data_IF_892070842431
#
_entry.id   IF_892070842431
#
_cell.length_a   1.000
_cell.length_b   1.000
_cell.length_c   1.000
_cell.angle_alpha   90.00
_cell.angle_beta   90.00
_cell.angle_gamma   90.00
#
_symmetry.space_group_name_H-M   'P 1'
#
loop_
_entity.id
_entity.type
_entity.pdbx_description
1 polymer ?
#
# COMPACT_ATOMS: atom_id res chain seq x y z
N UNK A 1 13.66 -14.27 5.51
CA UNK A 1 14.27 -14.81 4.18
C UNK A 1 13.80 -14.03 3.05
N UNK A 2 12.67 -14.00 3.10
CA UNK A 2 11.94 -13.24 1.96
C UNK A 2 12.30 -11.43 1.78
N UNK A 3 12.09 -10.96 3.18
CA UNK A 3 12.56 -9.49 2.90
C UNK A 3 14.44 -9.22 2.70
N UNK A 4 14.91 -10.18 2.88
CA UNK A 4 16.50 -10.04 2.49
C UNK A 4 16.41 -11.11 0.84
N UNK A 5 15.51 -11.32 0.26
CA UNK A 5 15.71 -11.66 -0.91
C UNK A 5 15.01 -10.66 -1.88
N UNK A 6 14.55 -10.04 -1.43
CA UNK A 6 13.48 -9.22 -2.56
C UNK A 6 14.08 -7.71 -2.16
N UNK A 7 14.98 -7.33 -0.87
CA UNK A 7 16.06 -6.63 -0.93
C UNK A 7 14.87 -5.29 0.02
N UNK A 8 13.47 -5.50 0.67
CA UNK A 8 12.88 -4.69 1.05
C UNK A 8 13.38 -3.50 2.03
N UNK A 9 13.56 -2.42 1.73
CA UNK A 9 14.35 -1.47 2.63
C UNK A 9 13.36 -0.73 3.51
N UNK A 10 11.60 -0.87 3.37
CA UNK A 10 10.70 -0.07 4.27
C UNK A 10 10.51 -0.90 5.32
N UNK A 11 9.77 -0.15 6.24
CA UNK A 11 9.13 -0.68 7.32
C UNK A 11 8.31 -1.87 6.79
N UNK A 12 8.61 -3.09 8.13
CA UNK A 12 7.46 -4.24 7.41
C UNK A 12 6.98 -4.43 8.88
N UNK A 13 5.12 -4.23 8.68
CA UNK A 13 4.69 -5.17 9.84
C UNK A 13 4.23 -6.06 10.18
N UNK A 14 4.40 -7.57 10.74
CA UNK A 14 3.76 -8.57 10.72
C UNK A 14 2.64 -8.65 11.48
N UNK A 15 1.41 -8.19 10.00
CA UNK A 15 0.18 -8.55 10.66
C UNK A 15 -0.59 -9.79 11.09
N UNK A 16 -1.62 -9.26 11.81
CA UNK A 16 -2.34 -10.39 12.48
C UNK A 16 -3.88 -10.30 11.37
N UNK A 17 -4.81 -11.35 12.34
CA UNK A 17 -6.53 -11.27 11.17
C UNK A 17 -6.91 -9.63 11.71
N UNK A 18 -6.99 -9.61 12.95
CA UNK A 18 -7.46 -8.39 13.46
C UNK A 18 -7.23 -7.06 12.57
N UNK A 19 -6.21 -7.15 11.95
CA UNK A 19 -5.19 -5.60 11.24
C UNK A 19 -6.40 -5.94 10.03
N UNK A 20 -6.06 -7.44 9.16
CA UNK A 20 -6.82 -7.30 7.85
C UNK A 20 -7.94 -7.35 8.19
N UNK A 21 -8.48 -7.60 9.12
CA UNK A 21 -10.01 -7.27 8.98
C UNK A 21 -10.68 -6.09 9.33
N UNK A 22 -9.95 -5.19 10.19
CA UNK A 22 -10.08 -3.71 10.06
C UNK A 22 -9.69 -2.71 8.88
N UNK A 23 -9.06 -3.35 7.96
CA UNK A 23 -8.18 -2.70 7.32
C UNK A 23 -9.45 -3.56 5.91
N UNK A 24 -10.48 -4.74 6.05
CA UNK A 24 -11.29 -4.87 5.17
C UNK A 24 -10.18 -5.57 3.67
N UNK A 25 -9.19 -6.26 4.21
CA UNK A 25 -8.55 -6.90 3.45
C UNK A 25 -9.40 -8.22 2.66
N UNK A 26 -10.00 -7.98 1.86
CA UNK A 26 -10.67 -9.38 1.30
C UNK A 26 -9.71 -10.19 0.30
N UNK A 27 -8.99 -9.79 -0.45
CA UNK A 27 -7.95 -10.25 -1.22
C UNK A 27 -7.05 -9.46 -1.42
N UNK A 28 -5.68 -10.59 -2.38
CA UNK A 28 -4.02 -9.89 -1.98
C UNK A 28 -3.93 -9.15 -3.17
N UNK A 29 -3.21 -8.41 -4.15
CA UNK A 29 -2.30 -7.24 -2.92
C UNK A 29 -3.44 -6.59 -2.52
N UNK A 30 -3.22 -5.76 -1.62
CA UNK A 30 -4.49 -4.74 -1.04
C UNK A 30 -3.53 -3.35 -0.60
N UNK A 31 -3.18 -1.94 -1.03
CA UNK A 31 -2.94 -0.98 -1.32
C UNK A 31 -3.66 0.08 -0.95
N UNK A 32 -3.20 0.60 0.22
CA UNK A 32 -4.07 1.76 0.84
C UNK A 32 -2.64 2.93 0.62
N UNK A 33 -3.95 4.27 0.23
CA UNK A 33 -2.46 5.42 0.00
C UNK A 33 -3.59 6.42 1.27
N UNK A 34 -2.53 6.91 1.45
CA UNK A 34 -2.95 7.97 2.72
C UNK A 34 -2.24 9.11 2.50
N UNK A 35 -2.95 10.48 2.91
CA UNK A 35 -1.63 11.83 3.01
C UNK A 35 -1.29 12.20 3.73
N UNK A 36 -0.78 13.07 4.23
CA UNK A 36 -0.20 13.98 5.02
C UNK A 36 -1.09 14.18 6.26
N UNK A 37 -2.44 13.91 6.17
CA UNK A 37 -3.36 14.00 7.16
C UNK A 37 -3.97 13.20 7.73
N UNK A 38 -3.34 11.97 7.19
CA UNK A 38 -4.12 10.42 7.53
C UNK A 38 -5.33 10.20 6.68
N UNK A 39 -5.60 10.86 5.86
CA UNK A 39 -6.91 10.87 5.06
C UNK A 39 -6.85 9.85 3.95
N UNK A 40 -7.58 8.63 3.88
CA UNK A 40 -7.89 7.93 3.11
C UNK A 40 -7.67 8.57 1.41
N UNK A 41 -6.97 8.40 0.71
CA UNK A 41 -6.86 8.78 -1.10
C UNK A 41 -7.20 7.81 -2.06
N UNK A 42 -6.76 6.71 -1.76
CA UNK A 42 -7.45 5.12 -2.61
C UNK A 42 -6.87 4.13 -2.07
N UNK A 43 -8.37 3.29 -2.39
CA UNK A 43 -7.80 1.87 -2.12
C UNK A 43 -7.85 0.71 -3.03
N UNK A 44 -6.97 0.36 -2.99
CA UNK A 44 -6.81 -0.79 -4.70
C UNK A 44 -6.32 -2.24 -4.05
N UNK A 45 -7.48 -2.86 -4.70
CA UNK A 45 -7.28 -4.54 -4.47
C UNK A 45 -6.68 -4.89 -5.88
N UNK A 46 -5.80 -5.99 -5.49
CA UNK A 46 -5.49 -6.59 -6.91
C UNK A 46 -4.41 -5.76 -7.11
N UNK A 47 -3.01 -6.24 -8.52
CA UNK A 47 -2.49 -5.25 -8.88
C UNK A 47 -2.15 -5.93 -10.09
N UNK A 48 -1.21 -4.93 -11.31
CA UNK A 48 -1.17 -5.46 -12.19
C UNK A 48 -0.01 -4.21 -12.79
N UNK A 49 1.10 -4.44 -13.40
CA UNK A 49 2.21 -3.78 -14.09
C UNK A 49 1.53 -2.31 -14.59
N UNK A 50 0.67 -2.40 -14.94
CA UNK A 50 -0.22 -0.82 -15.81
C UNK A 50 -0.59 -0.08 -14.76
N UNK A 51 -0.57 -0.80 -13.44
CA UNK A 51 -0.62 0.27 -12.53
C UNK A 51 0.00 1.03 -12.10
N UNK A 52 0.90 0.54 -12.10
CA UNK A 52 2.19 1.83 -11.48
C UNK A 52 2.55 2.79 -11.68
N UNK A 53 2.71 3.26 -13.10
CA UNK A 53 2.19 4.57 -13.43
C UNK A 53 1.31 5.44 -12.83
N UNK A 54 0.22 4.53 -12.26
CA UNK A 54 -1.28 5.47 -11.75
C UNK A 54 -0.52 5.42 -10.18
N UNK A 55 0.19 4.50 -9.43
CA UNK A 55 0.31 5.15 -8.53
C UNK A 55 1.34 5.62 -8.26
N UNK A 56 2.26 6.16 -9.10
CA UNK A 56 3.62 6.69 -9.12
C UNK A 56 3.50 8.33 -9.07
N UNK A 57 2.18 8.75 -10.00
CA UNK A 57 1.50 9.92 -9.97
C UNK A 57 0.63 10.53 -8.94
N UNK A 58 0.09 9.35 -8.43
CA UNK A 58 -1.00 9.85 -6.92
C UNK A 58 0.21 9.50 -5.52
N UNK A 59 1.30 9.71 -5.63
CA UNK A 59 2.41 9.30 -4.63
C UNK A 59 2.91 10.82 -4.37
N UNK A 60 3.38 11.10 -6.18
CA UNK A 60 3.79 12.46 -6.35
C UNK A 60 2.70 13.52 -6.43
N UNK A 61 1.57 13.67 -6.26
CA UNK A 61 0.71 14.48 -5.95
C UNK A 61 0.68 14.48 -4.52
N UNK A 62 0.13 13.85 -3.68
CA UNK A 62 0.29 13.84 -2.59
C UNK A 62 1.19 14.21 -1.75
N UNK A 63 2.90 14.05 -2.05
CA UNK A 63 4.16 14.89 -1.89
C UNK A 63 4.11 15.86 -1.52
N UNK A 64 3.06 16.75 -2.97
CA UNK A 64 3.07 18.18 -3.11
C UNK A 64 1.86 19.09 -2.24
N UNK A 65 1.33 17.81 -1.15
CA UNK A 65 0.34 18.77 -0.75
C UNK A 65 0.98 19.35 0.75
#
# INVERSE_FOLDING_TARGET
KFVAEYNITYPILLGTRDIAQTYGVQAIPKSIFIDRKGTIRKVQTGFSPELAPVFESLVDSLLKE
#
